data_IF_980529580262
#
_entry.id   IF_980529580262
#
_cell.length_a   1.000
_cell.length_b   1.000
_cell.length_c   1.000
_cell.angle_alpha   90.00
_cell.angle_beta   90.00
_cell.angle_gamma   90.00
#
_symmetry.space_group_name_H-M   'P 1'
#
loop_
_entity.id
_entity.type
_entity.pdbx_description
1 polymer ?
#
# COMPACT_ATOMS: atom_id res chain seq x y z
N UNK A 1 -1.47 17.31 -9.14
CA UNK A 1 -1.52 16.15 -9.93
C UNK A 1 -2.83 15.99 -10.46
N UNK A 2 -3.12 16.55 -11.58
CA UNK A 2 -4.04 16.71 -12.47
C UNK A 2 -5.33 15.82 -11.89
N UNK A 3 -5.28 14.51 -11.65
CA UNK A 3 -5.97 12.93 -11.81
C UNK A 3 -6.12 12.07 -10.58
N UNK A 4 -5.28 12.95 -9.21
CA UNK A 4 -5.67 12.59 -7.83
C UNK A 4 -6.99 13.03 -7.37
N UNK A 5 -7.91 12.40 -6.41
CA UNK A 5 -8.99 13.01 -6.54
C UNK A 5 -9.17 13.56 -4.75
N UNK A 6 -7.90 13.54 -4.34
CA UNK A 6 -6.57 14.52 -2.98
C UNK A 6 -5.60 15.03 -3.51
N UNK A 7 -5.95 16.26 -2.53
CA UNK A 7 -5.15 17.28 -2.65
C UNK A 7 -3.40 16.52 -2.70
N UNK A 8 -2.82 16.23 -3.70
CA UNK A 8 -1.24 15.94 -3.71
C UNK A 8 -0.53 16.98 -4.57
N UNK A 9 0.79 17.12 -3.61
CA UNK A 9 1.56 17.63 -3.86
C UNK A 9 3.31 16.88 -4.46
N UNK A 10 3.66 17.49 -5.36
CA UNK A 10 5.48 16.78 -5.50
C UNK A 10 6.10 18.45 -4.45
N UNK A 11 6.99 17.81 -3.31
CA UNK A 11 7.66 18.67 -3.08
C UNK A 11 9.18 18.45 -2.39
N UNK A 12 9.83 19.66 -2.77
CA UNK A 12 11.05 19.33 -2.27
C UNK A 12 10.90 19.57 -0.31
N UNK A 13 11.88 18.06 -0.13
CA UNK A 13 11.82 18.43 1.24
C UNK A 13 13.54 18.65 1.67
N UNK A 14 14.14 19.30 2.52
CA UNK A 14 15.30 20.16 2.72
C UNK A 14 15.65 19.46 3.93
N UNK A 15 16.96 18.86 4.77
CA UNK A 15 17.24 19.01 5.78
C UNK A 15 19.11 19.23 5.79
N UNK A 16 19.35 20.55 6.28
CA UNK A 16 20.83 21.30 6.41
C UNK A 16 20.81 21.43 4.66
N UNK A 17 22.28 20.20 4.15
CA UNK A 17 22.19 20.52 3.27
C UNK A 17 21.50 19.31 1.69
N UNK A 18 21.28 18.87 2.62
CA UNK A 18 20.45 17.31 1.89
C UNK A 18 18.98 18.02 1.35
N UNK A 19 19.01 17.05 -0.26
CA UNK A 19 17.31 17.82 -0.69
C UNK A 19 17.12 16.73 -1.23
N UNK A 20 15.36 16.20 -1.12
CA UNK A 20 15.02 15.43 -1.86
C UNK A 20 13.86 15.71 -2.39
N UNK A 21 12.87 14.73 -3.34
CA UNK A 21 11.61 15.26 -3.71
C UNK A 21 10.82 14.06 -2.73
N UNK A 22 9.45 14.98 -2.29
CA UNK A 22 8.55 13.65 -1.79
C UNK A 22 6.74 14.26 -2.66
N UNK A 23 6.28 13.36 -2.23
CA UNK A 23 4.81 13.26 -2.65
C UNK A 23 4.30 13.80 -1.38
N UNK A 24 3.71 15.12 -1.09
CA UNK A 24 2.94 15.37 0.22
C UNK A 24 1.33 15.05 -0.19
N UNK A 25 0.72 14.86 0.92
CA UNK A 25 -0.60 14.48 0.97
C UNK A 25 -1.05 15.05 2.20
N UNK A 26 -1.57 16.34 2.23
CA UNK A 26 -1.95 17.00 3.93
C UNK A 26 -3.64 16.36 3.75
N UNK A 27 -3.74 16.04 5.19
CA UNK A 27 -4.97 15.74 5.96
C UNK A 27 -6.49 16.40 5.42
N UNK A 28 -6.02 17.86 5.33
CA UNK A 28 -7.06 18.99 5.03
C UNK A 28 -7.17 19.41 3.21
N UNK A 29 -6.15 18.21 2.88
CA UNK A 29 -6.85 17.58 1.34
C UNK A 29 -7.63 16.29 0.91
N UNK A 30 -8.01 15.94 2.06
CA UNK A 30 -8.92 14.66 1.34
C UNK A 30 -10.30 14.63 1.57
N UNK A 31 -10.53 14.57 0.12
CA UNK A 31 -12.26 14.40 -0.14
C UNK A 31 -13.00 13.35 1.16
N UNK A 32 -14.05 14.09 2.09
CA UNK A 32 -14.87 12.94 2.83
C UNK A 32 -14.99 11.73 2.02
N UNK A 33 -15.08 10.17 2.26
CA UNK A 33 -15.55 9.30 2.34
C UNK A 33 -16.30 9.07 3.03
N UNK A 34 -17.63 8.01 2.53
CA UNK A 34 -19.20 7.55 3.67
C UNK A 34 -18.25 6.66 3.88
N UNK A 35 -17.33 5.67 3.33
CA UNK A 35 -17.02 4.66 4.04
C UNK A 35 -15.72 4.58 4.48
N UNK A 36 -14.81 5.02 4.52
CA UNK A 36 -13.66 5.47 4.83
C UNK A 36 -13.70 6.68 6.41
N UNK A 37 -12.90 6.68 7.26
CA UNK A 37 -12.82 7.52 8.33
C UNK A 37 -12.11 8.89 7.77
N UNK A 38 -11.80 9.85 8.22
CA UNK A 38 -10.91 10.83 7.87
C UNK A 38 -9.28 10.55 8.61
N UNK A 39 -8.27 10.57 7.96
CA UNK A 39 -7.00 10.68 8.46
C UNK A 39 -6.31 9.39 7.66
N UNK A 40 -6.70 9.33 5.96
CA UNK A 40 -5.98 8.68 4.82
C UNK A 40 -4.42 8.70 4.88
N UNK A 41 -4.02 10.28 5.35
CA UNK A 41 -3.01 10.20 5.04
C UNK A 41 -1.92 9.45 6.22
N UNK A 42 -2.67 9.22 7.73
CA UNK A 42 -1.90 8.28 8.45
C UNK A 42 -1.77 7.11 7.98
N UNK A 43 -2.76 6.41 7.36
CA UNK A 43 -2.64 4.64 6.74
C UNK A 43 -1.72 5.00 5.88
N UNK A 44 -1.05 6.35 4.68
CA UNK A 44 0.01 5.57 4.17
C UNK A 44 1.23 5.52 5.34
N UNK A 45 1.36 5.90 6.14
CA UNK A 45 2.48 5.97 6.97
C UNK A 45 2.46 4.55 7.85
N UNK A 46 1.20 3.85 8.29
CA UNK A 46 1.10 2.97 8.91
C UNK A 46 1.48 1.92 7.59
N UNK A 47 1.19 1.79 6.36
CA UNK A 47 1.07 1.35 5.42
C UNK A 47 3.08 1.10 5.05
N UNK A 48 3.72 2.52 5.32
CA UNK A 48 4.99 1.99 4.77
C UNK A 48 5.61 1.58 5.67
N UNK A 49 5.19 1.72 7.76
CA UNK A 49 5.71 0.87 8.69
C UNK A 49 5.25 -0.54 8.73
N UNK A 50 4.10 -1.03 8.24
CA UNK A 50 3.77 -2.71 7.76
C UNK A 50 4.47 -2.84 7.21
N UNK A 51 5.01 -2.44 5.91
CA UNK A 51 5.92 -3.14 4.93
C UNK A 51 7.53 -3.26 5.45
N UNK A 52 7.96 -1.85 6.07
CA UNK A 52 9.23 -2.33 6.63
C UNK A 52 9.05 -3.23 8.06
N UNK A 53 8.26 -3.93 8.92
CA UNK A 53 8.11 -4.26 9.45
C UNK A 53 8.37 -6.25 9.15
N UNK A 54 7.30 -6.09 7.71
CA UNK A 54 7.48 -7.54 7.48
C UNK A 54 8.29 -7.75 6.36
N UNK A 55 9.29 -6.56 6.53
CA UNK A 55 10.47 -6.54 5.45
C UNK A 55 10.37 -6.92 4.03
N UNK A 56 9.60 -5.73 4.18
CA UNK A 56 8.59 -6.63 2.16
C UNK A 56 9.57 -5.27 1.27
N UNK A 57 9.76 -4.04 2.49
CA UNK A 57 10.46 -3.06 1.62
C UNK A 57 9.68 -2.44 0.58
N UNK A 58 8.34 -2.55 0.15
CA UNK A 58 7.36 -2.04 -1.22
C UNK A 58 6.92 -0.83 -1.24
N UNK A 59 6.40 -0.45 0.13
CA UNK A 59 6.02 1.23 0.37
C UNK A 59 7.51 2.18 -0.04
N UNK A 60 7.50 3.00 -0.35
CA UNK A 60 8.50 4.13 -0.51
C UNK A 60 8.18 4.43 1.07
N UNK A 61 9.70 5.28 1.67
CA UNK A 61 9.49 5.85 3.33
C UNK A 61 8.84 6.50 2.90
N UNK A 62 7.78 7.22 4.21
CA UNK A 62 6.88 7.78 4.25
C UNK A 62 6.54 7.80 5.77
N UNK A 63 6.30 9.37 5.91
CA UNK A 63 6.63 10.07 7.23
C UNK A 63 5.53 10.69 7.41
N UNK A 64 5.07 11.17 8.79
CA UNK A 64 4.19 12.61 9.27
C UNK A 64 5.33 13.58 9.66
N UNK A 65 4.48 14.94 9.09
CA UNK A 65 5.15 16.10 9.17
C UNK A 65 4.24 17.01 9.16
N UNK A 66 4.57 18.41 9.37
CA UNK A 66 3.49 19.52 8.75
C UNK A 66 4.32 19.86 8.26
N UNK A 67 3.26 20.16 6.91
CA UNK A 67 3.91 21.05 5.90
C UNK A 67 3.15 22.15 5.31
N UNK A 68 2.95 22.91 4.05
CA UNK A 68 2.16 24.13 3.97
C UNK A 68 0.96 24.21 4.27
N UNK A 69 0.16 23.11 4.24
CA UNK A 69 -1.19 23.05 4.24
C UNK A 69 -1.46 21.99 5.46
N UNK A 70 -0.77 21.83 6.24
CA UNK A 70 -0.71 21.81 7.72
C UNK A 70 -0.41 20.05 7.67
N UNK A 71 -0.65 19.19 9.09
CA UNK A 71 -0.11 17.76 9.12
C UNK A 71 -0.48 16.71 7.78
N UNK A 72 0.28 16.28 7.23
CA UNK A 72 -0.05 15.61 6.38
C UNK A 72 0.98 13.90 6.03
N UNK A 73 0.62 13.28 4.75
CA UNK A 73 1.59 12.04 4.91
C UNK A 73 2.87 12.41 3.64
N UNK A 74 4.07 12.89 4.12
CA UNK A 74 4.96 13.03 3.16
C UNK A 74 6.08 11.97 2.68
N UNK A 75 5.47 10.96 1.35
CA UNK A 75 6.44 9.68 0.76
C UNK A 75 7.51 9.93 -0.08
N UNK A 76 8.93 9.64 0.00
CA UNK A 76 9.69 9.91 -1.11
C UNK A 76 9.12 9.79 -1.93
N UNK A 77 9.57 10.48 -3.13
CA UNK A 77 9.42 10.55 -4.39
C UNK A 77 9.86 9.22 -5.27
N UNK A 78 9.60 8.20 -5.85
CA UNK A 78 10.56 7.35 -6.49
C UNK A 78 10.61 7.72 -8.00
N UNK A 79 11.80 7.70 -9.06
CA UNK A 79 12.31 8.19 -9.85
C UNK A 79 11.53 6.65 -10.44
N UNK A 80 10.71 6.73 -11.50
CA UNK A 80 10.04 5.56 -11.60
C UNK A 80 10.18 5.47 -13.55
N UNK A 81 9.80 4.63 -14.51
CA UNK A 81 9.27 4.20 -15.69
C UNK A 81 7.63 4.28 -15.60
N UNK A 82 7.13 5.11 -15.36
CA UNK A 82 5.70 5.66 -15.55
C UNK A 82 5.08 4.86 -17.08
N UNK A 83 5.27 4.42 -17.70
CA UNK A 83 4.77 3.85 -19.01
C UNK A 83 4.60 2.26 -18.69
N UNK A 84 5.56 1.93 -17.37
CA UNK A 84 5.36 0.52 -17.03
C UNK A 84 4.00 1.10 -15.85
N UNK A 85 3.18 -0.35 -15.60
CA UNK A 85 2.24 -0.34 -15.00
C UNK A 85 1.88 -1.89 -14.57
N UNK A 86 1.40 -2.04 -13.47
CA UNK A 86 0.80 -3.85 -13.47
C UNK A 86 0.66 -4.59 -14.40
N UNK A 87 -0.06 -4.07 -15.25
CA UNK A 87 -0.64 -5.14 -16.31
C UNK A 87 0.78 -5.18 -17.58
N UNK A 88 1.33 -4.13 -17.65
CA UNK A 88 2.40 -4.26 -18.76
C UNK A 88 3.73 -5.11 -18.19
N UNK A 89 3.79 -4.82 -16.80
CA UNK A 89 4.96 -5.87 -16.13
C UNK A 89 4.46 -7.07 -15.99
N UNK A 90 2.99 -7.34 -15.74
CA UNK A 90 2.81 -9.04 -15.75
C UNK A 90 3.04 -9.70 -16.57
N UNK A 91 2.44 -9.22 -17.84
CA UNK A 91 2.80 -9.46 -19.04
C UNK A 91 4.25 -9.53 -19.66
N UNK A 92 4.60 -8.71 -19.52
CA UNK A 92 6.39 -7.94 -19.82
C UNK A 92 7.44 -8.93 -19.30
N UNK A 93 7.65 -8.95 -18.13
CA UNK A 93 8.45 -8.98 -17.16
C UNK A 93 8.09 -10.05 -16.03
N UNK A 94 7.88 -11.47 -16.30
CA UNK A 94 7.70 -12.85 -15.19
C UNK A 94 8.77 -12.44 -14.62
N UNK A 95 10.23 -11.90 -14.70
CA UNK A 95 11.12 -11.97 -13.23
C UNK A 95 10.89 -11.11 -12.48
N UNK A 96 9.72 -9.99 -12.53
CA UNK A 96 8.87 -9.37 -11.36
C UNK A 96 8.40 -9.93 -10.54
N UNK A 97 7.51 -11.02 -10.96
CA UNK A 97 6.74 -11.76 -10.89
C UNK A 97 6.48 -12.39 -8.77
N UNK A 98 7.53 -12.39 -8.44
CA UNK A 98 8.00 -12.46 -6.85
C UNK A 98 7.52 -10.98 -6.14
N UNK A 99 8.17 -10.15 -7.04
CA UNK A 99 7.77 -8.64 -6.29
C UNK A 99 5.91 -8.11 -6.64
N UNK A 100 5.63 -8.68 -7.44
CA UNK A 100 3.80 -8.65 -7.64
C UNK A 100 3.45 -9.27 -6.50
N UNK A 101 3.68 -10.57 -6.45
CA UNK A 101 3.37 -11.72 -5.43
C UNK A 101 3.32 -10.90 -4.24
N UNK A 102 4.61 -10.15 -3.82
CA UNK A 102 4.71 -9.53 -2.34
C UNK A 102 3.52 -8.34 -1.92
N UNK A 103 3.53 -7.77 -3.08
CA UNK A 103 2.45 -6.39 -3.05
C UNK A 103 1.28 -7.12 -3.29
N UNK A 104 0.70 -8.26 -3.80
CA UNK A 104 -0.77 -8.70 -3.74
C UNK A 104 -0.98 -9.37 -2.33
N UNK A 105 0.23 -10.15 -1.56
CA UNK A 105 0.07 -10.70 0.07
C UNK A 105 -0.35 -9.32 0.51
N UNK A 106 0.72 -8.08 0.42
CA UNK A 106 0.80 -7.08 1.14
C UNK A 106 -0.77 -6.31 1.19
N UNK A 107 -1.24 -6.57 0.08
CA UNK A 107 -2.67 -5.74 -0.56
C UNK A 107 -3.93 -6.23 0.45
N UNK A 108 -3.62 -8.00 0.64
CA UNK A 108 -4.33 -9.27 0.86
C UNK A 108 -4.31 -8.15 2.90
N UNK A 109 -3.40 -8.58 3.47
CA UNK A 109 -2.96 -7.77 4.47
C UNK A 109 -3.45 -6.36 4.76
N UNK A 110 -3.46 -5.73 4.40
CA UNK A 110 -3.77 -3.92 4.25
C UNK A 110 -5.21 -3.93 3.93
N UNK A 111 -5.90 -4.77 3.66
CA UNK A 111 -7.24 -4.55 2.93
C UNK A 111 -7.10 -3.35 1.93
N UNK A 112 -6.15 -3.56 0.93
CA UNK A 112 -6.25 -2.29 0.42
C UNK A 112 -7.80 -2.27 -0.41
N UNK A 113 -8.54 -1.34 -0.76
CA UNK A 113 -9.25 -0.82 -1.34
C UNK A 113 -9.34 -0.42 -2.73
N UNK A 114 -8.41 -0.16 -3.25
CA UNK A 114 -8.30 0.85 -4.53
C UNK A 114 -6.50 0.50 -4.98
N UNK A 115 -6.73 -0.18 -5.16
CA UNK A 115 -4.73 -0.53 -6.06
C UNK A 115 -5.16 -1.13 -7.51
N UNK A 116 -4.99 0.27 -7.70
CA UNK A 116 -4.91 0.04 -9.33
C UNK A 116 -3.55 0.30 -9.93
N UNK A 117 -3.61 -0.45 -11.24
CA UNK A 117 -2.27 -0.95 -12.08
C UNK A 117 -1.19 0.56 -12.03
N UNK A 118 -1.77 1.80 -11.86
CA UNK A 118 -0.25 2.95 -11.94
C UNK A 118 -0.15 3.41 -10.88
N UNK A 119 -0.71 1.80 -9.44
CA UNK A 119 0.08 2.35 -7.84
C UNK A 119 1.18 1.24 -8.08
N UNK A 120 1.17 0.44 -9.14
CA UNK A 120 2.83 -0.72 -9.10
C UNK A 120 3.55 -0.04 -9.93
N UNK A 121 4.33 0.82 -9.56
CA UNK A 121 5.71 1.62 -10.14
C UNK A 121 6.64 0.69 -10.49
N UNK A 122 7.42 0.53 -11.56
CA UNK A 122 8.73 -0.05 -11.54
C UNK A 122 9.85 1.31 -11.36
N UNK A 123 10.75 0.97 -10.20
CA UNK A 123 11.29 2.26 -10.11
C UNK A 123 12.38 1.86 -11.15
N UNK A 124 13.44 3.18 -11.17
CA UNK A 124 14.76 3.18 -11.99
C UNK A 124 16.22 2.48 -11.15
N UNK A 125 15.50 2.05 -10.30
CA UNK A 125 16.24 1.00 -9.22
C UNK A 125 16.30 -0.94 -9.55
N UNK A 126 15.39 -0.67 -10.62
CA UNK A 126 14.62 -2.01 -11.05
C UNK A 126 13.98 -2.80 -9.77
N UNK A 127 12.92 -2.02 -8.72
CA UNK A 127 12.26 -2.78 -7.82
C UNK A 127 10.62 -1.99 -8.17
N UNK A 128 9.72 -2.93 -8.00
CA UNK A 128 8.20 -2.81 -7.98
C UNK A 128 7.85 -2.16 -6.88
N UNK A 129 7.82 -0.75 -6.81
CA UNK A 129 7.09 -0.12 -5.31
C UNK A 129 5.22 -0.22 -5.92
N UNK A 130 5.01 0.17 -4.24
CA UNK A 130 3.96 0.22 -3.99
C UNK A 130 3.29 1.25 -3.62
N UNK A 131 2.85 2.31 -4.29
CA UNK A 131 2.25 3.70 -3.77
C UNK A 131 0.61 3.67 -3.23
N UNK A 132 0.13 4.65 -2.91
CA UNK A 132 -1.13 5.14 -2.63
C UNK A 132 -1.97 4.47 -2.19
N UNK A 133 -1.47 4.22 -0.36
CA UNK A 133 -2.42 3.09 0.52
C UNK A 133 -2.90 3.89 1.26
N UNK A 134 -3.44 5.13 1.17
CA UNK A 134 -4.49 5.49 2.08
C UNK A 134 -5.66 5.15 2.52
N UNK A 135 -6.05 4.58 1.37
CA UNK A 135 -7.28 3.45 1.26
C UNK A 135 -6.80 1.67 1.81
N UNK A 136 -6.04 1.58 2.56
CA UNK A 136 -5.81 0.54 3.73
C UNK A 136 -6.50 0.42 4.80
N UNK A 137 -6.56 -0.49 5.50
CA UNK A 137 -7.00 -1.42 6.60
C UNK A 137 -8.61 -1.12 7.23
N UNK A 138 -9.26 -0.71 6.21
CA UNK A 138 -10.76 -0.95 6.56
C UNK A 138 -11.02 -2.19 7.63
N UNK A 139 -11.86 -2.39 8.64
CA UNK A 139 -12.12 -3.53 9.35
C UNK A 139 -13.18 -4.15 8.18
N UNK A 140 -13.90 -3.93 7.94
CA UNK A 140 -14.91 -4.41 6.60
C UNK A 140 -13.97 -4.68 5.80
N UNK A 141 -14.47 -6.30 5.46
CA UNK A 141 -13.14 -6.94 4.36
C UNK A 141 -13.88 -5.73 2.68
N UNK A 142 -13.14 -5.43 2.23
CA UNK A 142 -12.94 -4.63 0.88
C UNK A 142 -12.34 -4.13 0.15
N UNK A 143 -11.32 -5.23 0.10
CA UNK A 143 -10.41 -5.63 -0.94
C UNK A 143 -10.61 -5.35 -2.63
N UNK A 144 -9.88 -4.75 -2.87
CA UNK A 144 -10.47 -4.25 -4.47
C UNK A 144 -8.84 -3.67 -4.82
N UNK A 145 -8.22 -4.86 -5.96
CA UNK A 145 -7.16 -4.83 -6.55
C UNK A 145 -7.13 -5.23 -7.89
N UNK A 146 -6.22 -4.95 -8.64
CA UNK A 146 -6.30 -5.49 -10.31
C UNK A 146 -4.91 -6.39 -10.24
N UNK A 147 -4.62 -7.14 -8.63
CA UNK A 147 -3.73 -8.19 -8.79
C UNK A 147 -4.72 -9.42 -8.30
N UNK A 148 -5.07 -10.14 -9.41
CA UNK A 148 -5.70 -11.27 -9.78
C UNK A 148 -5.17 -12.75 -9.82
N UNK A 149 -4.15 -12.21 -11.02
CA UNK A 149 -3.83 -13.53 -11.93
C UNK A 149 -3.28 -14.56 -10.96
N UNK A 150 -2.23 -14.42 -9.71
CA UNK A 150 -1.73 -15.21 -8.78
C UNK A 150 -2.94 -16.25 -8.22
N UNK A 151 -4.06 -15.67 -8.18
CA UNK A 151 -5.36 -16.57 -7.58
C UNK A 151 -5.45 -17.97 -7.65
N UNK A 152 -5.20 -18.36 -6.34
CA UNK A 152 -5.07 -20.15 -5.93
C UNK A 152 -3.81 -20.18 -6.24
N UNK A 153 -2.85 -19.73 -6.27
CA UNK A 153 -1.22 -20.00 -6.02
C UNK A 153 -1.13 -20.09 -4.10
N UNK A 154 -0.01 -20.81 -4.08
CA UNK A 154 0.25 -20.30 -2.44
C UNK A 154 1.16 -19.55 -2.33
N UNK A 155 0.94 -19.02 -1.35
CA UNK A 155 2.01 -17.66 -0.82
C UNK A 155 3.41 -18.63 -1.08
N UNK A 156 4.00 -17.18 -1.45
CA UNK A 156 5.53 -17.90 -1.35
C UNK A 156 6.05 -17.98 0.24
N UNK A 157 6.79 -19.32 0.90
CA UNK A 157 7.15 -19.49 2.40
C UNK A 157 8.01 -18.35 2.70
N UNK A 158 8.31 -17.45 2.03
CA UNK A 158 10.00 -16.24 2.97
C UNK A 158 8.28 -14.82 3.01
N UNK A 159 7.24 -15.27 2.34
CA UNK A 159 6.34 -14.62 2.56
C UNK A 159 5.39 -14.50 3.82
N UNK A 160 5.04 -15.98 3.99
CA UNK A 160 4.37 -16.73 5.01
C UNK A 160 5.19 -16.46 6.73
N UNK A 161 6.41 -16.56 6.36
CA UNK A 161 7.57 -16.56 7.36
C UNK A 161 7.48 -15.16 8.03
N UNK A 162 6.90 -13.93 7.09
CA UNK A 162 7.56 -13.11 7.46
C UNK A 162 5.88 -12.37 8.27
N UNK A 163 4.59 -12.56 7.42
CA UNK A 163 3.36 -12.46 8.37
C UNK A 163 3.28 -13.22 9.75
N UNK A 164 4.42 -13.98 10.06
CA UNK A 164 3.85 -14.67 10.95
C UNK A 164 4.55 -14.18 12.27
N UNK A 165 5.12 -12.95 11.60
CA UNK A 165 5.80 -12.27 12.46
C UNK A 165 4.91 -11.47 13.23
N UNK A 166 4.10 -11.05 12.46
CA UNK A 166 2.79 -10.33 13.26
C UNK A 166 1.71 -10.84 14.28
N UNK A 167 1.96 -12.52 14.73
CA UNK A 167 1.18 -13.46 15.48
C UNK A 167 0.96 -12.62 16.63
N UNK A 168 1.92 -12.03 16.94
CA UNK A 168 1.88 -11.69 18.50
C UNK A 168 1.56 -10.36 19.00
N UNK A 169 1.29 -9.41 17.72
CA UNK A 169 0.29 -8.10 17.59
C UNK A 169 0.87 -7.58 16.75
N UNK A 170 0.23 -6.23 16.70
CA UNK A 170 0.75 -5.16 15.30
C UNK A 170 2.22 -4.23 16.07
N UNK A 171 3.04 -4.22 16.07
CA UNK A 171 4.20 -3.06 15.82
C UNK A 171 3.58 -1.52 16.53
N UNK A 172 3.83 -1.43 17.73
CA UNK A 172 3.18 0.34 17.78
C UNK A 172 3.46 1.34 16.82
N UNK A 173 4.72 1.09 15.62
CA UNK A 173 4.86 1.90 14.83
C UNK A 173 3.92 2.04 13.52
N UNK A 174 3.28 0.92 13.41
CA UNK A 174 2.17 0.59 12.74
C UNK A 174 1.09 1.59 13.92
N UNK A 175 0.45 0.45 14.39
CA UNK A 175 -0.29 0.64 15.34
C UNK A 175 -0.99 2.07 15.37
N UNK A 176 0.01 3.16 16.63
CA UNK A 176 -0.26 4.63 16.42
C UNK A 176 -0.75 4.95 15.19
N UNK A 177 -0.88 4.64 14.43
CA UNK A 177 -1.43 5.37 12.79
C UNK A 177 -3.02 4.92 12.46
N UNK A 178 -3.33 3.65 13.54
CA UNK A 178 -4.68 3.02 13.07
C UNK A 178 -5.78 2.87 14.48
N UNK A 179 -6.67 2.90 14.30
CA UNK A 179 -7.91 3.01 15.15
C UNK A 179 -7.97 1.50 15.66
N UNK A 180 -8.32 1.15 16.74
CA UNK A 180 -8.57 -0.17 17.70
C UNK A 180 -9.02 -1.28 16.70
N UNK A 181 -10.07 -1.01 15.99
CA UNK A 181 -10.73 -2.11 15.01
C UNK A 181 -10.39 -2.12 13.71
N UNK A 182 -9.23 -1.64 13.16
CA UNK A 182 -8.50 -1.30 12.05
C UNK A 182 -7.46 -2.66 12.36
N UNK A 183 -7.09 -2.54 13.94
CA UNK A 183 -5.83 -3.21 14.26
C UNK A 183 -6.41 -4.49 14.50
N UNK A 184 -7.37 -4.66 14.90
CA UNK A 184 -8.34 -6.42 15.35
C UNK A 184 -8.14 -6.80 13.84
N UNK A 185 -8.95 -5.70 13.18
CA UNK A 185 -9.03 -6.45 11.99
C UNK A 185 -8.02 -6.97 10.33
N UNK A 186 -6.48 -6.35 11.27
CA UNK A 186 -5.93 -6.46 10.62
C UNK A 186 -4.91 -7.92 11.32
N UNK A 187 -5.29 -7.87 12.53
CA UNK A 187 -4.78 -9.43 13.47
C UNK A 187 -5.20 -10.67 12.83
N UNK A 188 -7.06 -10.11 12.78
CA UNK A 188 -7.80 -11.23 11.93
C UNK A 188 -6.93 -11.83 10.37
N UNK A 189 -6.72 -11.20 9.62
CA UNK A 189 -6.07 -11.15 8.53
C UNK A 189 -5.43 -11.86 8.49
N UNK A 190 -4.11 -11.39 9.32
CA UNK A 190 -3.12 -11.99 9.66
C UNK A 190 -3.14 -13.93 9.72
N UNK A 191 -3.98 -13.96 11.01
CA UNK A 191 -4.51 -15.12 11.05
C UNK A 191 -5.21 -16.52 9.88
N UNK A 192 -6.03 -15.47 9.57
CA UNK A 192 -6.79 -16.03 8.41
C UNK A 192 -5.65 -16.23 6.96
N UNK A 193 -5.02 -15.63 6.53
CA UNK A 193 -3.84 -15.96 5.90
C UNK A 193 -2.80 -16.55 6.22
N UNK A 194 -2.21 -17.20 7.43
CA UNK A 194 -1.41 -18.27 8.21
C UNK A 194 -2.27 -19.44 7.94
N UNK A 195 -4.05 -19.52 8.47
CA UNK A 195 -4.50 -20.26 8.62
C UNK A 195 -4.83 -21.47 7.37
N UNK A 196 -4.70 -20.19 5.80
CA UNK A 196 -5.02 -20.59 4.60
C UNK A 196 -3.69 -19.68 3.56
N UNK A 197 -2.61 -19.58 4.26
CA UNK A 197 -1.82 -19.18 2.42
C UNK A 197 -1.99 -19.41 1.31
N UNK A 198 -3.12 -19.03 0.72
CA UNK A 198 -3.22 -19.36 -0.58
C UNK A 198 -3.74 -17.63 -1.00
N UNK A 199 -3.52 -17.07 -2.42
CA UNK A 199 -3.91 -16.16 -2.87
C UNK A 199 -5.34 -16.33 -3.43
N UNK A 200 -6.80 -15.69 -2.63
CA UNK A 200 -7.65 -15.65 -3.10
C UNK A 200 -7.93 -15.60 -4.64
N UNK A 201 -9.31 -15.83 -4.94
CA UNK A 201 -9.69 -15.50 -6.24
C UNK A 201 -10.80 -14.80 -5.97
N UNK A 202 -11.19 -13.47 -7.45
CA UNK A 202 -12.39 -12.83 -7.15
C UNK A 202 -13.36 -13.50 -8.29
N UNK A 203 -14.35 -14.86 -7.51
CA UNK A 203 -15.15 -15.64 -8.03
C UNK A 203 -16.58 -14.44 -8.77
N UNK A 204 -16.17 -13.30 -8.16
CA UNK A 204 -17.32 -12.01 -8.58
C UNK A 204 -17.37 -11.16 -9.59
N UNK A 205 -15.76 -11.03 -10.09
CA UNK A 205 -15.45 -9.96 -10.91
C UNK A 205 -16.15 -8.71 -10.33
N UNK A 206 -16.28 -8.27 -9.11
CA UNK A 206 -16.36 -7.14 -8.64
C UNK A 206 -15.38 -6.79 -8.09
N UNK A 207 -14.53 -6.76 -7.49
CA UNK A 207 -13.83 -6.61 -6.57
C UNK A 207 -11.76 -6.03 -7.32
N UNK A 208 -12.40 -5.18 -8.68
CA UNK A 208 -11.40 -4.14 -9.11
C UNK A 208 -12.04 -2.58 -8.74
N UNK A 209 -11.15 -2.27 -8.53
CA UNK A 209 -10.59 -0.48 -8.22
C UNK A 209 -11.29 0.17 -9.58
N UNK A 210 -11.43 1.41 -9.65
CA UNK A 210 -12.46 2.03 -10.90
C UNK A 210 -11.87 2.86 -10.63
N UNK A 211 -10.71 4.23 -11.69
CA UNK A 211 -10.67 3.54 -13.46
C UNK A 211 -9.23 2.46 -12.48
N UNK A 212 -9.24 1.39 -13.47
CA UNK A 212 -8.31 0.22 -13.08
C UNK A 212 -6.93 0.79 -13.34
N UNK A 213 -6.54 2.18 -14.08
CA UNK A 213 -4.94 2.23 -14.46
C UNK A 213 -5.20 4.05 -13.75
#
# INVERSE_FOLDING_TARGET
>A
MPWSSNATFLVTVRAGTDETKAIYKPGRGERPLWDFPHGLYRREVAAWHLSETLGFAIVPPTVLRDGPFGEGSFQLFVPSDFEQHYFTLYEGRPDLHDQLRVICAFDLLANNTDRKSGHCLLGLDGRVWAIDNGLCFAPAFKLRTVIWEFGGERLPDGVVDRIRGLCDGVPPEVARHLDEDEIEALLARVHGLLARPVFPRDASGHRYPWPLV
#
